data_IF_364948850285
#
_entry.id   IF_364948850285
#
_cell.length_a   1.000
_cell.length_b   1.000
_cell.length_c   1.000
_cell.angle_alpha   90.00
_cell.angle_beta   90.00
_cell.angle_gamma   90.00
#
_symmetry.space_group_name_H-M   'P 1'
#
loop_
_entity.id
_entity.type
_entity.pdbx_description
1 polymer ?
#
# COMPACT_ATOMS: atom_id res chain seq x y z
N UNK A 1 -6.83 9.98 14.13
CA UNK A 1 -5.87 11.25 13.10
C UNK A 1 -6.19 11.05 11.95
N UNK A 2 -6.92 12.54 10.93
CA UNK A 2 -7.09 12.03 10.30
C UNK A 2 -6.35 12.88 8.98
N UNK A 3 -5.24 12.53 8.24
CA UNK A 3 -4.21 13.40 8.18
C UNK A 3 -4.70 14.65 7.05
N UNK A 4 -6.10 14.36 6.54
CA UNK A 4 -6.94 15.41 5.86
C UNK A 4 -8.11 15.71 6.27
N UNK A 5 -8.94 17.05 6.84
CA UNK A 5 -9.99 16.50 7.32
C UNK A 5 -11.23 16.70 6.54
N UNK A 6 -11.05 16.71 4.89
CA UNK A 6 -12.26 16.54 3.88
C UNK A 6 -12.59 14.76 4.10
N UNK A 7 -13.90 14.89 3.75
CA UNK A 7 -14.69 13.30 3.47
C UNK A 7 -13.94 12.63 1.88
N UNK A 8 -13.41 13.32 1.31
CA UNK A 8 -12.78 12.92 0.14
C UNK A 8 -11.67 11.91 -0.06
N UNK A 9 -11.83 10.65 -0.96
CA UNK A 9 -10.90 10.21 -1.10
C UNK A 9 -9.03 11.20 -1.29
N UNK A 10 -8.48 10.27 -0.44
CA UNK A 10 -6.80 10.58 -0.12
C UNK A 10 -6.12 9.72 -0.92
N UNK A 11 -4.26 10.06 -1.41
CA UNK A 11 -3.56 9.29 -1.76
C UNK A 11 -2.34 9.68 -0.53
N UNK A 12 -1.54 8.35 -0.45
CA UNK A 12 -0.73 8.42 -0.03
C UNK A 12 0.54 7.42 -0.37
N UNK A 13 2.02 8.23 -0.60
CA UNK A 13 3.06 7.40 -1.21
C UNK A 13 4.42 7.95 0.17
N UNK A 14 4.97 6.91 0.20
CA UNK A 14 6.42 7.09 0.81
C UNK A 14 7.42 7.80 0.03
N UNK A 15 8.31 8.45 0.76
CA UNK A 15 9.26 9.33 0.19
C UNK A 15 10.81 8.67 1.08
N UNK A 16 12.13 9.00 -0.27
CA UNK A 16 13.08 8.44 0.38
C UNK A 16 13.28 8.35 1.55
N UNK A 17 13.20 9.47 2.46
CA UNK A 17 13.61 9.78 3.81
C UNK A 17 12.79 8.77 4.75
N UNK A 18 11.26 7.72 4.10
CA UNK A 18 10.68 7.57 4.94
C UNK A 18 9.30 8.18 5.45
N UNK A 19 9.52 9.13 5.08
CA UNK A 19 8.18 10.52 5.76
C UNK A 19 7.38 9.85 4.57
N UNK A 20 5.83 10.16 4.85
CA UNK A 20 4.53 10.00 4.01
C UNK A 20 4.29 11.34 3.08
N UNK A 21 4.20 11.06 1.99
CA UNK A 21 3.62 12.49 1.54
C UNK A 21 2.57 12.28 1.22
N UNK A 22 1.14 13.00 1.28
CA UNK A 22 -0.31 12.76 1.18
C UNK A 22 -1.13 13.55 0.17
N UNK A 23 -1.95 13.45 -0.87
CA UNK A 23 -3.14 14.34 -1.21
C UNK A 23 -4.22 14.00 -0.46
N UNK A 24 -5.16 15.00 0.11
CA UNK A 24 -6.67 15.01 0.26
C UNK A 24 -7.12 16.36 -0.27
N UNK A 25 -8.20 16.67 0.80
CA UNK A 25 -9.05 17.93 0.89
C UNK A 25 -9.23 18.29 2.09
N UNK A 26 -9.48 19.78 2.35
CA UNK A 26 -10.01 20.33 3.28
C UNK A 26 -11.41 20.22 3.67
N UNK A 27 -11.34 20.45 5.14
CA UNK A 27 -13.21 20.22 5.06
C UNK A 27 -13.95 21.27 4.29
N UNK A 28 -13.55 22.32 3.41
CA UNK A 28 -13.73 23.35 2.93
C UNK A 28 -13.54 22.72 1.35
N UNK A 29 -13.50 21.55 1.02
CA UNK A 29 -13.23 21.39 0.05
C UNK A 29 -12.45 21.78 -1.10
N UNK A 30 -11.54 22.35 -0.69
CA UNK A 30 -10.20 22.35 -0.65
C UNK A 30 -8.90 21.35 -1.45
N UNK A 31 -8.27 21.29 -2.65
CA UNK A 31 -7.17 20.00 -2.68
C UNK A 31 -5.94 20.68 -1.57
N UNK A 32 -5.73 19.71 -1.22
CA UNK A 32 -4.41 20.21 -0.26
C UNK A 32 -3.49 18.70 -0.45
N UNK A 33 -1.72 18.87 0.01
CA UNK A 33 -1.08 17.79 0.02
C UNK A 33 -0.79 18.17 1.32
N UNK A 34 0.53 16.87 2.29
CA UNK A 34 0.76 17.50 3.27
C UNK A 34 2.10 15.93 3.73
N UNK A 35 3.01 16.20 3.92
CA UNK A 35 4.48 15.58 4.05
C UNK A 35 4.01 15.23 5.54
N UNK A 36 4.52 14.42 6.45
CA UNK A 36 4.01 13.47 7.72
C UNK A 36 5.73 12.47 7.49
N UNK A 37 5.96 13.23 9.04
CA UNK A 37 6.95 12.15 9.86
C UNK A 37 5.89 11.19 10.39
N UNK A 38 6.10 9.77 9.84
CA UNK A 38 5.62 8.50 10.80
C UNK A 38 5.78 8.13 11.96
N UNK A 39 6.97 8.87 12.41
CA UNK A 39 7.42 8.79 14.62
C UNK A 39 6.82 9.83 14.86
N UNK A 40 6.13 10.94 14.37
CA UNK A 40 5.30 11.96 14.71
C UNK A 40 4.79 12.76 14.02
N UNK A 41 3.39 11.74 14.26
CA UNK A 41 2.03 11.48 13.66
C UNK A 41 0.99 12.75 13.61
N UNK A 42 1.43 13.77 14.63
CA UNK A 42 0.14 14.61 15.89
C UNK A 42 0.46 15.77 15.00
N UNK A 43 1.42 16.27 13.92
CA UNK A 43 1.24 17.69 12.99
C UNK A 43 2.37 17.24 12.04
N UNK A 44 1.36 18.05 10.84
CA UNK A 44 2.43 17.77 9.22
C UNK A 44 3.77 18.48 9.48
N UNK A 45 4.68 18.01 8.73
CA UNK A 45 6.21 18.81 8.44
C UNK A 45 5.90 20.15 7.65
N UNK A 46 4.34 19.56 6.92
CA UNK A 46 4.39 20.72 5.97
C UNK A 46 2.75 20.34 4.97
N UNK A 47 1.85 21.33 5.09
CA UNK A 47 0.54 21.29 4.50
C UNK A 47 0.31 22.50 3.83
N UNK A 48 0.30 22.23 2.59
CA UNK A 48 0.05 23.19 1.53
C UNK A 48 -1.60 23.28 0.59
N UNK A 49 -2.48 23.91 0.80
CA UNK A 49 -3.35 24.05 -0.18
C UNK A 49 -3.12 24.31 -1.23
N UNK A 50 -4.04 24.23 -2.30
CA UNK A 50 -3.52 24.06 -4.07
C UNK A 50 -4.67 24.78 -4.60
N UNK A 51 -5.58 24.03 -4.69
CA UNK A 51 -7.34 24.45 -5.41
C UNK A 51 -8.40 24.45 -5.16
N UNK A 52 -9.13 24.59 -5.83
CA UNK A 52 -10.72 24.52 -5.45
C UNK A 52 -11.54 23.14 -6.07
N UNK A 53 -10.44 22.64 -7.11
CA UNK A 53 -10.82 21.31 -7.92
C UNK A 53 -11.03 20.71 -7.49
N UNK A 54 -12.35 19.53 -8.06
CA UNK A 54 -13.01 18.24 -7.31
C UNK A 54 -11.95 16.93 -7.92
N UNK A 55 -11.09 17.08 -8.58
CA UNK A 55 -9.93 15.82 -9.01
C UNK A 55 -9.31 15.40 -7.88
N UNK A 56 -9.50 13.98 -7.59
CA UNK A 56 -8.35 13.63 -6.83
C UNK A 56 -7.34 13.62 -7.37
N UNK A 57 -5.75 14.23 -6.43
CA UNK A 57 -4.65 14.20 -7.10
C UNK A 57 -4.17 12.56 -6.38
N UNK A 58 -3.56 12.07 -8.07
CA UNK A 58 -2.50 11.20 -7.92
C UNK A 58 -0.86 11.81 -8.03
N UNK A 59 -0.60 11.37 -6.63
CA UNK A 59 1.46 11.81 -6.64
C UNK A 59 1.94 11.05 -6.92
N UNK A 60 2.85 11.41 -7.97
CA UNK A 60 4.11 10.25 -8.13
C UNK A 60 5.57 10.97 -8.24
N UNK A 61 6.07 9.51 -7.36
CA UNK A 61 7.30 10.92 -6.84
C UNK A 61 8.47 10.14 -7.45
N UNK A 62 9.20 10.86 -8.12
CA UNK A 62 10.77 10.41 -8.03
C UNK A 62 11.73 10.56 -7.37
N UNK A 63 12.26 9.41 -6.72
CA UNK A 63 13.67 9.51 -5.41
C UNK A 63 15.15 9.83 -5.60
N UNK A 64 14.96 10.11 -6.84
CA UNK A 64 16.54 10.10 -7.63
C UNK A 64 16.27 11.66 -7.09
N UNK A 65 15.86 12.50 -7.39
CA UNK A 65 15.39 13.75 -7.73
C UNK A 65 14.57 14.65 -6.74
N UNK A 66 14.27 13.45 -5.39
CA UNK A 66 13.26 14.28 -4.77
C UNK A 66 11.95 15.19 -5.02
N UNK A 67 11.85 14.78 -6.59
CA UNK A 67 10.54 15.87 -6.98
C UNK A 67 9.14 14.84 -6.91
N UNK A 68 7.55 15.58 -6.63
CA UNK A 68 6.74 14.97 -6.63
C UNK A 68 6.12 15.76 -7.66
N UNK A 69 5.08 14.69 -8.73
CA UNK A 69 4.21 15.12 -9.52
C UNK A 69 2.96 14.73 -9.00
N UNK A 70 1.76 15.93 -9.26
CA UNK A 70 0.63 15.94 -8.75
C UNK A 70 -0.12 16.04 -10.29
N UNK A 71 -1.17 15.35 -10.56
CA UNK A 71 -2.21 15.33 -11.56
C UNK A 71 -3.49 14.49 -11.51
N UNK A 72 -4.52 15.35 -11.37
CA UNK A 72 -5.95 14.85 -11.39
C UNK A 72 -6.42 14.52 -12.18
N UNK A 73 -7.49 14.01 -12.35
CA UNK A 73 -8.34 13.54 -13.75
C UNK A 73 -9.32 14.50 -13.66
N UNK A 74 -9.48 14.92 -14.79
CA UNK A 74 -9.80 15.94 -15.21
C UNK A 74 -9.22 17.40 -15.48
N UNK A 75 -8.12 17.12 -14.85
CA UNK A 75 -7.13 18.45 -14.89
C UNK A 75 -6.54 18.54 -15.95
N UNK A 76 -6.15 19.73 -16.33
CA UNK A 76 -5.11 19.90 -17.79
C UNK A 76 -3.90 20.25 -17.34
N UNK A 77 -3.68 20.51 -15.83
CA UNK A 77 -2.33 20.54 -15.98
C UNK A 77 -1.44 19.59 -14.98
N UNK A 78 -0.12 19.42 -14.86
CA UNK A 78 1.11 18.59 -13.45
C UNK A 78 1.19 19.56 -12.63
N UNK A 79 1.60 20.01 -11.70
CA UNK A 79 2.07 20.40 -11.05
C UNK A 79 3.16 19.60 -10.23
N UNK A 80 4.26 20.43 -10.39
CA UNK A 80 5.51 19.41 -9.69
C UNK A 80 6.13 20.26 -8.35
N UNK A 81 6.77 19.47 -7.64
CA UNK A 81 7.53 20.19 -6.75
C UNK A 81 9.03 19.06 -6.07
N UNK A 82 10.01 19.81 -5.01
CA UNK A 82 11.03 19.52 -4.81
C UNK A 82 10.73 19.62 -3.46
N UNK A 83 10.89 18.04 -2.43
CA UNK A 83 10.85 17.89 -1.04
C UNK A 83 12.27 18.06 -0.98
N UNK A 84 12.63 19.00 0.16
CA UNK A 84 13.94 18.94 0.47
C UNK A 84 13.76 19.09 1.90
N UNK A 85 14.72 19.29 3.39
CA UNK A 85 15.12 18.79 4.66
C UNK A 85 14.42 20.93 4.71
N UNK A 86 15.17 21.73 4.29
CA UNK A 86 14.72 22.59 4.22
C UNK A 86 13.34 23.45 4.23
N UNK A 87 12.65 24.41 5.25
CA UNK A 87 11.77 24.52 5.17
C UNK A 87 11.20 25.65 4.03
N UNK A 88 10.29 25.76 3.44
CA UNK A 88 9.00 24.73 4.36
C UNK A 88 8.95 23.56 3.75
N UNK A 89 9.67 22.74 3.44
CA UNK A 89 10.24 21.35 2.75
C UNK A 89 9.73 21.26 1.90
N UNK A 90 8.66 21.40 1.50
CA UNK A 90 7.87 21.20 0.28
C UNK A 90 7.96 22.48 -0.65
N UNK A 91 8.47 22.18 -1.78
CA UNK A 91 8.51 24.15 -2.66
C UNK A 91 8.13 23.74 -3.78
N UNK A 92 7.42 24.51 -3.98
CA UNK A 92 6.33 24.53 -5.85
C UNK A 92 7.51 24.95 -6.70
N UNK A 93 7.94 24.14 -7.93
CA UNK A 93 8.69 24.34 -9.31
C UNK A 93 8.08 25.50 -10.09
N UNK A 94 6.93 24.14 -10.18
CA UNK A 94 6.62 24.75 -11.72
C UNK A 94 5.13 24.20 -11.96
N UNK A 95 4.29 24.39 -13.15
CA UNK A 95 3.24 23.34 -13.37
C UNK A 95 3.26 23.45 -14.93
N UNK A 96 2.97 22.41 -15.65
CA UNK A 96 2.88 22.12 -17.08
C UNK A 96 1.13 22.41 -17.02
N UNK A 97 0.93 22.84 -18.39
CA UNK A 97 -0.36 23.32 -18.77
C UNK A 97 -0.88 23.02 -19.75
N UNK A 98 -2.09 22.32 -20.32
CA UNK A 98 -2.09 21.88 -21.59
C UNK A 98 -3.78 22.40 -21.27
N UNK A 99 -4.62 22.51 -22.97
CA UNK A 99 -5.72 22.29 -22.91
C UNK A 99 -7.18 21.53 -22.36
N UNK A 100 -6.28 20.27 -23.27
CA UNK A 100 -7.52 18.65 -22.99
C UNK A 100 -7.28 18.29 -21.55
N UNK A 101 -8.12 18.18 -21.05
CA UNK A 101 -8.09 17.17 -19.79
C UNK A 101 -7.79 15.96 -19.50
N UNK A 102 -6.87 15.38 -18.67
CA UNK A 102 -6.12 14.21 -18.84
C UNK A 102 -7.57 13.21 -18.02
N UNK A 103 -7.86 12.14 -18.39
CA UNK A 103 -8.35 10.25 -18.46
C UNK A 103 -7.77 9.58 -17.55
N UNK A 104 -6.76 10.17 -17.18
CA UNK A 104 -5.42 9.08 -16.67
C UNK A 104 -4.09 9.39 -17.00
N UNK A 105 -3.07 8.62 -16.40
CA UNK A 105 -1.95 9.44 -16.28
C UNK A 105 -0.74 7.74 -15.88
N UNK A 106 -0.05 8.01 -17.06
CA UNK A 106 1.41 6.67 -16.30
C UNK A 106 2.48 7.58 -15.94
N UNK A 107 3.11 6.88 -15.57
CA UNK A 107 4.54 7.67 -15.19
C UNK A 107 5.83 6.77 -15.72
N UNK A 108 6.98 6.95 -16.27
CA UNK A 108 7.61 6.07 -16.78
C UNK A 108 8.93 5.63 -15.81
N UNK A 109 9.11 4.57 -15.30
CA UNK A 109 10.36 4.30 -14.63
C UNK A 109 11.59 4.96 -14.89
N UNK A 110 12.46 5.17 -14.00
CA UNK A 110 13.85 5.44 -14.29
C UNK A 110 14.58 5.27 -15.40
N UNK A 111 14.54 3.97 -15.56
CA UNK A 111 15.53 3.31 -16.45
C UNK A 111 14.56 3.23 -18.04
N UNK A 112 13.46 4.04 -18.24
CA UNK A 112 13.37 4.34 -19.12
C UNK A 112 13.14 5.92 -20.10
N UNK A 113 13.46 6.43 -19.05
CA UNK A 113 13.79 8.46 -19.66
C UNK A 113 15.31 8.62 -20.22
N UNK A 114 15.04 9.46 -21.02
CA UNK A 114 16.43 10.00 -21.66
C UNK A 114 17.45 10.13 -21.36
N UNK A 115 18.28 9.89 -20.90
CA UNK A 115 19.49 10.29 -20.52
C UNK A 115 20.05 11.55 -20.94
N UNK A 116 20.27 11.24 -22.37
CA UNK A 116 20.49 11.92 -23.58
C UNK A 116 20.07 13.00 -22.94
N UNK A 117 19.35 13.86 -23.18
CA UNK A 117 18.24 14.65 -23.44
C UNK A 117 18.14 15.19 -21.86
N UNK A 118 18.64 14.94 -20.98
CA UNK A 118 18.51 15.18 -19.45
C UNK A 118 16.94 15.15 -19.15
N UNK A 119 16.57 14.43 -19.74
CA UNK A 119 15.14 14.23 -19.47
C UNK A 119 15.51 13.66 -17.86
N UNK A 120 14.27 13.81 -16.86
CA UNK A 120 14.39 13.11 -15.80
C UNK A 120 13.28 12.48 -14.86
N UNK A 121 12.13 13.06 -16.00
CA UNK A 121 10.65 12.32 -15.89
C UNK A 121 9.97 12.13 -17.20
N UNK A 122 9.09 11.13 -17.58
CA UNK A 122 8.54 11.27 -18.42
C UNK A 122 6.90 10.56 -17.98
N UNK A 123 6.13 11.50 -18.25
CA UNK A 123 4.59 11.52 -18.00
C UNK A 123 3.71 10.94 -19.44
N UNK A 124 2.93 9.87 -18.86
CA UNK A 124 2.03 9.26 -20.03
C UNK A 124 0.33 9.97 -20.49
N UNK A 125 0.23 11.36 -20.43
CA UNK A 125 -1.48 11.58 -20.32
C UNK A 125 -1.94 10.98 -21.63
N UNK A 126 -3.57 10.43 -20.65
CA UNK A 126 -4.21 10.15 -21.20
C UNK A 126 -5.39 10.92 -21.69
N UNK A 127 -5.82 10.72 -22.79
CA UNK A 127 -6.66 11.50 -23.49
C UNK A 127 -8.00 10.89 -23.70
N UNK A 128 -9.07 11.27 -24.53
CA UNK A 128 -10.39 10.19 -24.64
C UNK A 128 -9.90 9.58 -25.70
N UNK A 129 -8.64 9.39 -26.44
CA UNK A 129 -8.67 8.56 -27.71
C UNK A 129 -7.37 8.45 -27.72
N UNK A 130 -6.15 9.27 -27.27
CA UNK A 130 -5.28 9.16 -27.44
C UNK A 130 -4.22 8.95 -26.31
N UNK A 131 -3.16 9.13 -26.12
CA UNK A 131 -1.76 8.78 -24.95
C UNK A 131 -0.91 9.91 -25.50
N UNK A 132 -0.66 10.65 -24.58
CA UNK A 132 0.68 11.90 -25.38
C UNK A 132 1.63 11.56 -24.28
N UNK A 133 2.77 11.45 -24.58
CA UNK A 133 4.03 11.50 -23.52
C UNK A 133 4.55 12.86 -23.51
N UNK A 134 5.05 13.42 -22.24
CA UNK A 134 5.10 14.29 -21.79
C UNK A 134 6.59 14.36 -20.99
N UNK A 135 7.73 14.58 -21.62
CA UNK A 135 8.93 14.66 -20.90
C UNK A 135 9.12 15.85 -20.32
N UNK A 136 9.62 15.85 -18.90
CA UNK A 136 10.55 16.50 -17.99
C UNK A 136 11.89 16.70 -17.97
N UNK A 137 12.69 17.41 -18.40
CA UNK A 137 13.46 17.87 -19.12
C UNK A 137 14.16 19.14 -18.31
N UNK A 138 15.61 19.14 -17.52
CA UNK A 138 16.69 19.85 -16.88
C UNK A 138 17.04 20.93 -18.07
N UNK A 139 16.79 21.84 -18.25
CA UNK A 139 17.43 22.25 -19.60
C UNK A 139 19.10 22.65 -18.84
N UNK A 140 20.07 21.63 -19.88
CA UNK A 140 21.36 21.43 -19.23
C UNK A 140 22.05 22.03 -20.81
N UNK A 141 23.46 22.14 -20.64
CA UNK A 141 24.10 22.95 -21.73
C UNK A 141 25.28 22.38 -21.82
N UNK A 142 24.80 20.91 -21.87
CA UNK A 142 25.98 19.70 -21.53
C UNK A 142 25.68 18.40 -22.42
N UNK A 143 26.15 17.58 -23.55
CA UNK A 143 25.97 16.53 -23.98
C UNK A 143 26.55 15.45 -23.00
N UNK A 144 27.54 15.42 -21.86
CA UNK A 144 28.01 14.80 -21.03
C UNK A 144 26.90 13.87 -20.23
N UNK A 145 26.96 13.11 -19.75
CA UNK A 145 26.24 12.00 -18.67
C UNK A 145 26.08 13.36 -17.55
N UNK A 146 25.38 13.29 -16.78
CA UNK A 146 24.60 14.49 -15.45
C UNK A 146 24.34 13.29 -14.34
N UNK A 147 25.56 13.26 -13.94
CA UNK A 147 26.12 12.04 -12.74
C UNK A 147 24.70 13.22 -11.75
N UNK A 148 24.85 13.87 -12.02
CA UNK A 148 23.65 15.10 -10.09
C UNK A 148 22.40 14.77 -11.01
N UNK A 149 22.00 14.36 -11.75
CA UNK A 149 20.35 14.52 -12.02
C UNK A 149 19.81 12.25 -12.11
N UNK A 150 21.41 11.78 -12.62
CA UNK A 150 21.32 10.36 -12.39
C UNK A 150 21.64 9.37 -11.50
N UNK A 151 21.61 9.60 -10.01
CA UNK A 151 22.36 8.67 -9.60
C UNK A 151 22.27 7.49 -9.66
N UNK A 152 22.60 6.23 -9.08
CA UNK A 152 22.09 5.10 -9.05
C UNK A 152 20.86 4.81 -8.74
N UNK A 153 20.25 4.08 -9.50
CA UNK A 153 18.56 4.05 -9.72
C UNK A 153 18.25 2.31 -9.48
N UNK A 154 17.21 2.07 -8.40
CA UNK A 154 16.72 0.56 -8.73
C UNK A 154 16.82 0.14 -9.94
N UNK A 155 17.57 -1.44 -9.79
CA UNK A 155 17.59 -2.28 -11.19
C UNK A 155 16.30 -2.98 -11.39
N UNK A 156 16.23 -3.73 -12.28
CA UNK A 156 15.43 -5.04 -12.76
C UNK A 156 15.40 -6.07 -11.57
N UNK A 157 17.05 -6.53 -11.34
CA UNK A 157 17.05 -7.61 -10.54
C UNK A 157 16.88 -7.18 -9.25
N UNK A 158 15.51 -8.51 -8.41
CA UNK A 158 15.66 -8.37 -6.86
C UNK A 158 16.70 -8.80 -6.09
N UNK A 159 16.24 -7.71 -4.87
CA UNK A 159 17.33 -7.75 -3.94
C UNK A 159 17.18 -9.33 -3.06
N UNK A 160 16.11 -9.86 -2.71
CA UNK A 160 15.43 -11.03 -2.38
C UNK A 160 14.80 -11.69 -3.15
N UNK A 161 14.54 -12.99 -2.92
CA UNK A 161 13.94 -13.94 -3.46
C UNK A 161 12.38 -13.79 -2.30
N UNK A 162 11.66 -14.43 -2.56
CA UNK A 162 9.70 -14.30 -1.82
C UNK A 162 9.70 -15.22 -0.22
N UNK A 163 11.00 -15.89 -0.44
CA UNK A 163 11.23 -17.26 0.93
C UNK A 163 12.01 -16.02 2.04
N UNK A 164 12.96 -15.01 1.43
CA UNK A 164 13.48 -14.61 2.29
C UNK A 164 12.89 -13.57 3.17
N UNK A 165 12.02 -12.76 2.24
CA UNK A 165 11.74 -11.77 2.45
C UNK A 165 10.07 -12.16 4.05
N UNK A 166 9.75 -13.39 3.24
CA UNK A 166 8.80 -13.88 4.12
C UNK A 166 9.43 -14.23 5.53
N UNK A 167 10.39 -14.76 5.65
CA UNK A 167 11.10 -14.97 6.44
C UNK A 167 11.64 -13.43 7.68
N UNK A 168 11.48 -12.25 7.12
CA UNK A 168 11.44 -11.14 8.00
C UNK A 168 12.52 -10.44 7.36
N UNK A 169 13.62 -10.95 6.44
CA UNK A 169 14.66 -10.45 6.05
C UNK A 169 14.12 -9.09 5.17
N UNK A 170 15.16 -7.86 5.00
CA UNK A 170 14.42 -6.24 4.53
C UNK A 170 16.20 -6.09 3.98
N UNK A 171 16.47 -5.84 2.66
CA UNK A 171 17.50 -5.38 2.23
C UNK A 171 17.00 -4.67 1.35
N UNK A 172 18.23 -3.47 0.71
CA UNK A 172 17.46 -2.15 0.08
C UNK A 172 17.65 -2.93 -1.65
N UNK A 173 16.82 -1.87 -2.84
CA UNK A 173 17.22 -2.74 -3.92
C UNK A 173 18.41 -2.37 -4.62
N UNK A 174 18.89 -3.47 -5.38
CA UNK A 174 20.15 -3.53 -6.25
C UNK A 174 20.35 -2.37 -7.27
N UNK A 175 20.76 -1.14 -7.15
CA UNK A 175 21.68 -0.21 -7.63
C UNK A 175 21.77 -0.03 -8.58
N UNK A 176 21.85 0.42 -10.42
CA UNK A 176 22.55 0.17 -11.02
C UNK A 176 22.57 1.54 -11.78
N UNK A 177 23.67 2.27 -12.19
CA UNK A 177 23.95 3.16 -13.09
C UNK A 177 23.17 3.33 -14.43
N UNK A 178 22.43 4.55 -14.71
CA UNK A 178 21.74 4.90 -15.89
C UNK A 178 23.11 5.56 -16.69
N UNK A 179 24.13 5.43 -16.73
CA UNK A 179 25.38 5.73 -17.57
C UNK A 179 25.83 4.75 -19.04
N UNK A 180 25.35 3.44 -18.83
CA UNK A 180 25.46 2.71 -20.06
C UNK A 180 24.20 2.65 -20.88
N UNK A 181 23.40 3.01 -19.99
CA UNK A 181 22.24 3.05 -20.80
C UNK A 181 21.59 2.02 -20.51
N UNK A 182 20.49 1.43 -21.37
CA UNK A 182 19.07 0.02 -20.65
C UNK A 182 19.91 -1.21 -21.40
N UNK A 183 20.04 -1.63 -19.84
CA UNK A 183 20.48 -2.82 -19.47
C UNK A 183 19.38 -3.86 -19.47
N UNK A 184 19.07 -4.38 -20.49
CA UNK A 184 17.38 -5.47 -20.05
C UNK A 184 17.99 -6.45 -19.29
N UNK A 185 16.61 -6.80 -18.36
CA UNK A 185 16.51 -7.69 -17.42
C UNK A 185 17.59 -9.06 -17.61
N UNK A 186 17.98 -9.47 -17.00
CA UNK A 186 18.20 -11.13 -17.28
C UNK A 186 16.67 -12.09 -17.26
N UNK A 187 17.26 -12.56 -18.51
CA UNK A 187 15.92 -13.26 -19.00
C UNK A 187 15.80 -14.40 -17.70
N UNK A 188 14.76 -14.39 -17.05
CA UNK A 188 13.77 -15.35 -15.89
C UNK A 188 12.47 -15.79 -16.74
N UNK A 189 12.44 -16.51 -17.42
CA UNK A 189 11.32 -17.21 -17.46
C UNK A 189 9.88 -16.89 -16.47
N UNK A 190 9.18 -16.33 -16.50
CA UNK A 190 8.68 -16.65 -15.08
C UNK A 190 7.60 -17.77 -15.28
N UNK A 191 8.24 -18.55 -14.26
CA UNK A 191 7.47 -19.92 -14.01
C UNK A 191 6.62 -19.86 -13.20
N UNK A 192 5.72 -19.41 -13.16
CA UNK A 192 4.54 -19.30 -11.96
C UNK A 192 4.09 -20.80 -11.57
N UNK A 193 4.95 -21.23 -10.85
CA UNK A 193 4.50 -22.38 -9.79
C UNK A 193 2.96 -21.82 -9.27
N UNK A 194 2.02 -22.31 -10.22
CA UNK A 194 0.90 -22.91 -8.64
C UNK A 194 0.76 -23.97 -7.89
N UNK A 195 1.48 -23.34 -6.83
CA UNK A 195 1.19 -24.23 -5.64
C UNK A 195 -0.40 -23.95 -5.35
N UNK A 196 -1.13 -24.78 -5.72
CA UNK A 196 -2.53 -24.71 -4.80
C UNK A 196 -2.38 -24.61 -3.92
N UNK A 197 -2.96 -23.62 -2.88
CA UNK A 197 -2.63 -23.25 -1.23
C UNK A 197 -4.21 -23.93 -0.82
N UNK A 198 -4.71 -24.43 -1.66
CA UNK A 198 -5.79 -25.45 -1.65
C UNK A 198 -5.72 -27.22 -1.67
N UNK A 199 -4.50 -27.31 -1.81
CA UNK A 199 -4.20 -28.63 -2.23
C UNK A 199 -3.25 -29.37 -1.16
N UNK A 200 -2.85 -27.92 0.29
CA UNK A 200 -2.31 -28.02 1.49
C UNK A 200 -3.67 -28.27 2.88
N UNK A 201 -4.49 -27.95 2.48
CA UNK A 201 -5.84 -27.88 2.93
C UNK A 201 -6.42 -29.25 2.65
N UNK A 202 -6.99 -30.18 4.20
CA UNK A 202 -7.50 -31.09 3.43
C UNK A 202 -8.93 -31.17 3.46
N UNK A 203 -8.97 -31.53 2.12
CA UNK A 203 -10.44 -31.69 1.18
C UNK A 203 -12.03 -31.20 2.36
N UNK A 204 -12.47 -30.32 1.86
CA UNK A 204 -13.81 -30.04 2.51
C UNK A 204 -14.65 -31.59 2.19
N UNK A 205 -15.35 -32.46 3.43
CA UNK A 205 -15.91 -33.52 3.34
C UNK A 205 -17.24 -33.14 2.95
N UNK A 206 -16.86 -33.69 1.51
CA UNK A 206 -18.55 -33.37 0.70
C UNK A 206 -19.68 -33.96 1.77
N UNK A 207 -20.51 -33.36 2.65
CA UNK A 207 -21.63 -33.88 3.06
C UNK A 207 -22.15 -34.30 2.09
N UNK A 208 -21.82 -35.57 1.87
CA UNK A 208 -22.38 -36.95 1.16
C UNK A 208 -22.86 -37.47 2.50
N UNK A 209 -24.07 -37.54 2.56
CA UNK A 209 -25.21 -38.63 3.13
C UNK A 209 -25.24 -39.60 2.51
N UNK A 210 -24.21 -40.86 2.91
CA UNK A 210 -24.44 -42.48 2.75
C UNK A 210 -23.57 -42.98 3.87
N UNK A 211 -24.69 -43.65 4.71
CA UNK A 211 -24.34 -44.30 6.32
C UNK A 211 -23.32 -45.78 4.76
N UNK A 212 -22.26 -46.19 5.40
CA UNK A 212 -21.87 -47.00 5.25
C UNK A 212 -20.30 -47.10 5.83
N UNK A 213 -20.29 -48.41 7.20
CA UNK A 213 -19.21 -49.27 7.28
C UNK A 213 -18.09 -48.89 7.81
N UNK A 214 -17.66 -48.62 8.75
CA UNK A 214 -16.24 -49.08 9.38
C UNK A 214 -15.17 -48.34 9.13
N UNK A 215 -15.00 -47.18 9.68
CA UNK A 215 -13.56 -46.62 9.97
C UNK A 215 -13.17 -47.45 11.64
N UNK A 216 -12.09 -48.32 11.99
CA UNK A 216 -11.52 -47.99 12.75
C UNK A 216 -11.18 -46.94 13.67
N UNK A 217 -11.10 -46.61 14.60
CA UNK A 217 -10.99 -45.63 15.33
C UNK A 217 -9.72 -46.76 16.50
N UNK A 218 -8.85 -46.13 16.55
CA UNK A 218 -8.18 -46.76 17.65
C UNK A 218 -8.55 -46.68 19.25
N UNK A 219 -9.11 -48.22 19.73
CA UNK A 219 -9.89 -48.15 20.62
C UNK A 219 -9.50 -46.93 21.82
N UNK A 220 -7.94 -47.04 22.07
CA UNK A 220 -7.14 -45.87 23.00
C UNK A 220 -8.03 -44.29 23.35
N UNK A 221 -8.34 -44.02 22.06
CA UNK A 221 -9.13 -42.95 21.40
C UNK A 221 -10.51 -42.22 21.72
N UNK A 222 -11.43 -43.90 21.90
CA UNK A 222 -12.57 -43.68 21.39
C UNK A 222 -13.01 -43.75 23.03
N UNK A 223 -12.12 -44.39 24.43
CA UNK A 223 -12.36 -44.71 25.70
C UNK A 223 -11.78 -43.15 26.09
N UNK A 224 -11.03 -42.50 25.36
CA UNK A 224 -10.41 -40.88 25.51
C UNK A 224 -11.54 -40.42 26.03
N UNK A 225 -11.89 -40.11 24.94
CA UNK A 225 -13.25 -39.23 24.18
C UNK A 225 -14.58 -39.50 24.82
N UNK A 226 -14.64 -40.74 25.02
CA UNK A 226 -16.08 -41.12 26.15
C UNK A 226 -15.85 -40.61 27.53
N UNK A 227 -14.42 -40.85 28.19
CA UNK A 227 -14.69 -40.12 29.55
C UNK A 227 -14.10 -38.32 29.74
N UNK A 228 -13.80 -37.91 28.59
CA UNK A 228 -13.78 -36.44 28.00
C UNK A 228 -15.37 -35.93 28.40
N UNK A 229 -16.19 -36.52 27.70
CA UNK A 229 -17.40 -36.50 27.53
C UNK A 229 -18.60 -36.78 28.90
N UNK A 230 -17.94 -37.52 29.24
CA UNK A 230 -18.48 -38.02 30.81
C UNK A 230 -18.08 -36.80 31.74
N UNK A 231 -16.95 -36.61 31.84
CA UNK A 231 -16.34 -35.30 32.69
C UNK A 231 -17.24 -33.95 32.34
N UNK A 232 -17.15 -33.77 30.87
CA UNK A 232 -17.71 -32.70 30.24
C UNK A 232 -19.55 -32.54 30.88
N UNK A 233 -20.15 -33.57 30.63
CA UNK A 233 -21.55 -34.37 31.17
C UNK A 233 -21.76 -33.21 32.69
N UNK A 234 -20.88 -33.76 33.20
CA UNK A 234 -20.68 -33.64 35.09
C UNK A 234 -20.50 -32.19 35.11
N UNK A 235 -19.58 -31.60 34.80
CA UNK A 235 -19.57 -29.87 34.98
C UNK A 235 -20.94 -29.37 34.37
N UNK A 236 -21.13 -29.85 33.14
CA UNK A 236 -21.90 -28.75 33.02
C UNK A 236 -23.25 -29.20 33.88
N UNK A 237 -23.60 -30.58 34.24
CA UNK A 237 -24.85 -30.22 35.24
C UNK A 237 -24.43 -29.78 36.60
N UNK A 238 -23.10 -29.64 36.90
CA UNK A 238 -22.78 -29.16 38.06
C UNK A 238 -23.04 -27.31 38.20
N UNK A 239 -22.71 -27.06 37.29
CA UNK A 239 -22.40 -25.29 36.84
C UNK A 239 -24.30 -25.22 36.48
N UNK A 240 -24.81 -26.12 36.02
CA UNK A 240 -26.72 -25.58 36.20
C UNK A 240 -26.84 -26.10 37.20
N UNK A 241 -27.21 -26.62 38.07
CA UNK A 241 -27.31 -26.50 39.75
C UNK A 241 -26.92 -25.50 40.88
N UNK A 242 -25.40 -24.48 40.04
CA UNK A 242 -25.05 -23.48 40.78
C UNK A 242 -25.99 -22.49 40.29
N UNK A 243 -25.87 -22.32 39.06
CA UNK A 243 -26.46 -21.26 38.49
C UNK A 243 -28.13 -21.88 39.34
N UNK A 244 -28.93 -22.36 39.42
CA UNK A 244 -30.11 -22.54 39.57
C UNK A 244 -29.91 -22.17 41.43
N UNK A 245 -29.10 -22.57 42.29
CA UNK A 245 -28.78 -22.16 43.61
C UNK A 245 -28.82 -20.25 43.37
N UNK A 246 -27.83 -19.93 43.10
CA UNK A 246 -27.59 -18.37 43.02
C UNK A 246 -29.14 -18.00 41.84
N UNK A 247 -29.54 -18.21 41.53
CA UNK A 247 -31.03 -17.54 40.71
C UNK A 247 -31.70 -17.48 41.85
N UNK A 248 -31.98 -18.56 42.62
CA UNK A 248 -32.59 -18.98 43.94
C UNK A 248 -32.48 -18.01 45.17
N UNK A 249 -31.05 -17.33 45.25
CA UNK A 249 -30.72 -16.64 46.34
C UNK A 249 -31.20 -15.53 46.20
N UNK A 250 -31.14 -15.03 44.49
CA UNK A 250 -31.17 -13.89 44.10
C UNK A 250 -32.27 -13.41 43.75
N UNK A 251 -33.29 -14.32 44.07
CA UNK A 251 -34.80 -14.11 43.94
C UNK A 251 -35.23 -13.76 45.03
N UNK A 252 -35.05 -14.31 46.51
CA UNK A 252 -34.97 -14.12 47.46
C UNK A 252 -34.41 -12.34 48.38
N UNK A 253 -33.47 -11.98 47.59
CA UNK A 253 -32.98 -10.55 48.05
C UNK A 253 -34.21 -9.92 47.26
N UNK A 254 -34.44 -9.88 45.57
CA UNK A 254 -35.39 -9.34 45.19
C UNK A 254 -36.81 -9.09 45.66
N UNK A 255 -37.29 -9.86 46.40
CA UNK A 255 -38.91 -10.25 47.56
C UNK A 255 -38.46 -9.36 48.74
N UNK A 256 -37.45 -8.54 48.99
CA UNK A 256 -37.07 -8.02 50.44
C UNK A 256 -36.90 -6.92 50.36
N UNK A 257 -37.42 -5.85 49.32
CA UNK A 257 -37.10 -4.60 49.52
C UNK A 257 -38.59 -4.41 49.30
N UNK A 258 -39.65 -3.95 50.24
CA UNK A 258 -40.75 -3.22 50.64
C UNK A 258 -39.92 -2.06 51.28
#
# INVERSE_FOLDING_TARGET
MTPHEGIRPMRAIFTRDGNLFTTGFTRMSQRELGLWDPTQFEEPIALLELDTSNGVLLPYYDPDTNMVYLCGKGDSSIRYFEITEEPPYVHYLSTFSSKEPQRGMGFMPKRGVDVSKCEIARLYKLHDKKCEPIAMTVPRKSDLFQDDLYPDTPGPDPALEPEEWLEGQDEDPILQSMRDGYVPPKSRELKVARKNVLDSRPTPRRSMSSCDGSANLPPQLVERLLEEVQNLKATVLSQEKRICDLENKLSKYTNGTA
#
